data_IF_167880467165
#
_entry.id   IF_167880467165
#
_cell.length_a   1.000
_cell.length_b   1.000
_cell.length_c   1.000
_cell.angle_alpha   90.00
_cell.angle_beta   90.00
_cell.angle_gamma   90.00
#
_symmetry.space_group_name_H-M   'P 1'
#
loop_
_entity.id
_entity.type
_entity.pdbx_description
1 polymer ?
#
# COMPACT_ATOMS: atom_id res chain seq x y z
N UNK A 1 12.70 21.41 24.94
CA UNK A 1 12.03 21.86 24.12
C UNK A 1 12.48 21.79 22.75
N UNK A 2 11.38 21.45 22.04
CA UNK A 2 11.66 20.90 20.58
C UNK A 2 11.70 21.88 19.20
N UNK A 3 12.46 22.59 18.86
CA UNK A 3 12.94 23.85 18.17
C UNK A 3 13.01 23.20 16.85
N UNK A 4 12.49 23.62 15.78
CA UNK A 4 12.60 23.48 14.14
C UNK A 4 12.98 24.65 13.86
N UNK A 5 13.62 25.31 12.96
CA UNK A 5 13.69 27.14 12.74
C UNK A 5 13.64 28.49 13.39
N UNK A 6 13.99 27.61 14.83
CA UNK A 6 13.76 28.13 16.05
C UNK A 6 12.52 28.51 16.97
N UNK A 7 11.44 27.81 16.60
CA UNK A 7 10.21 28.35 16.65
C UNK A 7 9.57 26.92 17.70
N UNK A 8 8.82 27.11 18.55
CA UNK A 8 8.68 25.99 19.42
C UNK A 8 6.78 25.44 18.91
N UNK A 9 6.62 24.29 18.04
CA UNK A 9 5.46 24.02 17.83
C UNK A 9 4.70 23.47 19.25
N UNK A 10 3.28 23.89 19.34
CA UNK A 10 2.48 23.76 20.60
C UNK A 10 1.27 22.91 20.10
N UNK A 11 0.26 22.46 20.83
CA UNK A 11 -0.46 21.94 20.52
C UNK A 11 -1.75 23.10 20.49
N UNK A 12 -2.53 23.12 19.02
CA UNK A 12 -3.03 24.12 18.31
C UNK A 12 -2.83 25.02 17.58
N UNK A 13 -1.47 24.88 17.62
CA UNK A 13 -0.72 25.44 15.96
C UNK A 13 -1.20 25.41 14.76
N UNK A 14 -1.18 26.41 14.16
CA UNK A 14 -1.65 25.75 12.70
C UNK A 14 -0.18 25.90 11.86
N UNK A 15 -0.43 24.30 11.19
CA UNK A 15 0.73 24.04 10.54
C UNK A 15 0.34 23.32 8.92
N UNK A 16 1.38 23.42 8.40
CA UNK A 16 1.29 22.81 6.81
C UNK A 16 2.49 21.87 6.67
N UNK A 17 1.43 20.80 6.23
CA UNK A 17 2.71 19.65 5.99
C UNK A 17 3.02 19.59 4.62
N UNK A 18 4.54 20.04 4.53
CA UNK A 18 5.43 20.17 3.28
C UNK A 18 5.47 19.08 2.67
N UNK A 19 5.67 19.32 1.54
CA UNK A 19 5.21 17.76 0.18
C UNK A 19 3.69 17.54 -0.11
N UNK A 20 2.72 17.67 0.28
CA UNK A 20 1.35 17.71 0.64
C UNK A 20 0.74 18.83 0.29
N UNK A 21 0.95 19.79 0.51
CA UNK A 21 0.58 21.52 0.21
C UNK A 21 -1.33 21.05 1.11
N UNK A 22 -1.00 20.47 2.42
CA UNK A 22 -2.29 20.24 3.23
C UNK A 22 -2.01 21.05 4.41
N UNK A 23 -2.87 21.71 4.88
CA UNK A 23 -3.02 22.49 6.37
C UNK A 23 -4.01 21.94 7.34
N UNK A 24 -3.59 22.23 8.55
CA UNK A 24 -4.28 21.55 9.69
C UNK A 24 -3.61 22.28 10.78
N UNK A 25 -3.77 21.71 12.12
CA UNK A 25 -4.31 21.95 13.71
C UNK A 25 -3.33 20.61 14.05
N UNK A 26 -2.15 21.58 15.02
CA UNK A 26 -1.77 20.29 16.02
C UNK A 26 -2.60 19.71 17.08
N UNK A 27 -2.58 18.45 17.51
CA UNK A 27 -3.77 17.69 18.23
C UNK A 27 -2.37 17.20 18.79
N UNK A 28 -1.57 16.39 18.65
CA UNK A 28 -1.03 15.92 19.70
C UNK A 28 0.97 15.97 19.56
N UNK A 29 1.37 15.79 20.54
CA UNK A 29 2.72 16.12 20.49
C UNK A 29 3.51 14.91 21.55
N UNK A 30 4.20 14.35 20.96
CA UNK A 30 4.39 12.96 21.99
C UNK A 30 5.49 11.50 21.33
N UNK A 31 5.41 10.62 22.14
CA UNK A 31 5.71 9.11 21.80
C UNK A 31 4.19 8.45 21.05
N UNK A 32 4.80 7.65 20.31
CA UNK A 32 3.71 6.71 19.84
C UNK A 32 3.65 5.29 20.23
N UNK A 33 2.89 4.20 20.44
CA UNK A 33 2.87 3.25 20.46
C UNK A 33 2.87 2.43 18.84
N UNK A 34 2.68 2.83 18.19
CA UNK A 34 3.28 2.63 16.59
C UNK A 34 4.61 2.65 16.01
N UNK A 35 5.05 3.05 16.70
CA UNK A 35 6.58 3.45 16.42
C UNK A 35 7.27 4.17 17.23
N UNK A 36 8.76 4.56 17.36
CA UNK A 36 9.70 4.94 18.38
C UNK A 36 9.72 6.51 18.33
N UNK A 37 10.15 7.24 18.76
CA UNK A 37 10.45 9.08 18.57
C UNK A 37 9.36 9.33 18.83
N UNK A 38 9.78 11.28 18.70
CA UNK A 38 8.72 11.97 18.73
C UNK A 38 7.69 11.71 17.74
N UNK A 39 6.85 12.30 17.86
CA UNK A 39 5.50 12.42 16.36
C UNK A 39 4.40 13.67 16.90
N UNK A 40 4.01 14.04 15.63
CA UNK A 40 3.64 15.14 16.05
C UNK A 40 2.03 14.59 14.99
N UNK A 41 0.47 14.84 16.20
CA UNK A 41 -0.49 14.69 15.53
C UNK A 41 -1.25 15.97 14.79
N UNK A 42 -1.73 15.30 13.54
CA UNK A 42 -2.54 17.14 13.10
C UNK A 42 -3.71 16.69 12.88
N UNK A 43 -4.73 17.03 12.72
CA UNK A 43 -6.31 17.41 12.08
C UNK A 43 -6.17 18.37 11.52
N UNK A 44 -6.15 17.33 9.93
CA UNK A 44 -6.44 18.23 8.97
C UNK A 44 -7.38 19.10 8.37
N UNK A 45 -7.54 20.18 7.95
CA UNK A 45 -9.02 20.92 7.43
C UNK A 45 -9.51 20.26 6.15
N UNK A 46 -8.63 19.30 5.59
CA UNK A 46 -9.36 18.34 4.39
C UNK A 46 -9.28 16.78 4.95
N UNK A 47 -10.46 16.00 4.17
CA UNK A 47 -10.15 14.46 4.37
C UNK A 47 -9.35 13.99 3.59
N UNK A 48 -7.96 14.33 3.77
CA UNK A 48 -6.63 13.99 3.52
C UNK A 48 -5.42 13.01 4.15
N UNK A 49 -6.16 12.86 5.31
CA UNK A 49 -5.40 12.47 6.59
C UNK A 49 -5.53 10.29 6.41
N UNK A 50 -5.18 10.20 6.94
CA UNK A 50 -5.42 8.20 7.38
C UNK A 50 -5.72 7.70 8.24
N UNK A 51 -5.87 8.46 9.43
CA UNK A 51 -6.97 8.10 10.51
C UNK A 51 -8.05 8.91 11.11
N UNK A 52 -8.51 8.69 12.27
CA UNK A 52 -9.32 9.87 12.93
C UNK A 52 -9.01 10.36 14.27
N UNK A 53 -7.36 9.80 14.75
CA UNK A 53 -6.76 9.95 15.66
C UNK A 53 -6.63 8.94 16.68
N UNK A 54 -6.86 7.66 16.16
CA UNK A 54 -6.66 6.52 16.68
C UNK A 54 -5.84 5.81 15.53
N UNK A 55 -4.48 5.38 16.25
CA UNK A 55 -4.00 4.14 15.58
C UNK A 55 -3.96 3.10 16.19
N UNK A 56 -3.77 1.32 15.70
CA UNK A 56 -4.20 0.51 16.16
C UNK A 56 -4.38 0.18 18.10
N UNK A 57 -5.58 0.95 17.73
CA UNK A 57 -6.88 0.54 18.86
C UNK A 57 -6.15 1.71 20.20
N UNK A 58 -5.42 2.47 19.94
CA UNK A 58 -4.61 3.77 20.70
C UNK A 58 -5.35 5.16 20.42
N UNK A 59 -6.26 6.01 21.17
CA UNK A 59 -6.42 7.17 21.12
C UNK A 59 -5.49 8.26 21.36
N UNK A 60 -5.23 9.26 20.46
CA UNK A 60 -4.22 10.37 20.96
C UNK A 60 -5.00 11.51 20.50
N UNK A 61 -5.91 11.80 19.67
CA UNK A 61 -6.60 12.88 19.73
C UNK A 61 -8.20 12.55 18.61
N UNK A 62 -8.94 13.63 18.87
CA UNK A 62 -9.74 13.10 17.79
C UNK A 62 -10.50 13.79 17.09
N UNK A 63 -10.56 13.16 15.97
CA UNK A 63 -11.34 14.13 14.73
C UNK A 63 -12.08 13.15 13.38
N UNK A 64 -12.13 14.07 12.51
CA UNK A 64 -13.53 13.23 11.74
C UNK A 64 -12.63 12.12 11.03
N UNK A 65 -13.12 11.06 10.11
CA UNK A 65 -12.87 9.96 9.58
C UNK A 65 -11.79 10.61 7.97
N UNK A 66 -10.42 10.36 8.70
CA UNK A 66 -9.86 10.59 7.33
C UNK A 66 -9.05 11.79 7.23
N UNK A 67 -9.50 12.77 8.81
CA UNK A 67 -8.90 14.17 9.12
C UNK A 67 -7.81 13.64 9.60
N UNK A 68 -7.21 12.97 10.59
CA UNK A 68 -5.94 12.62 11.21
C UNK A 68 -4.48 12.39 10.61
N UNK A 69 -3.56 12.83 10.76
CA UNK A 69 -1.97 12.25 10.10
C UNK A 69 -0.56 12.33 11.70
N UNK A 70 -0.13 11.74 11.43
CA UNK A 70 0.27 11.53 12.53
C UNK A 70 2.26 11.61 11.16
N UNK A 71 2.92 12.85 11.78
CA UNK A 71 4.39 13.25 10.96
C UNK A 71 5.64 13.71 12.04
N UNK A 72 6.74 13.40 11.29
CA UNK A 72 7.62 14.15 11.76
C UNK A 72 7.72 15.30 12.08
N UNK A 73 8.22 15.92 13.13
CA UNK A 73 8.27 17.71 13.28
C UNK A 73 9.30 18.40 12.15
N UNK A 74 10.46 17.38 11.25
CA UNK A 74 10.65 17.89 9.76
C UNK A 74 9.77 18.07 8.97
N UNK A 75 8.39 17.85 9.05
CA UNK A 75 7.92 17.74 7.98
C UNK A 75 6.75 18.81 8.10
N UNK A 76 7.22 19.49 8.72
CA UNK A 76 6.11 20.27 9.25
C UNK A 76 6.62 22.12 9.09
N UNK A 77 5.51 23.11 8.59
CA UNK A 77 6.07 24.28 8.46
C UNK A 77 5.17 24.75 9.14
N UNK A 78 5.18 26.03 10.29
CA UNK A 78 4.35 26.62 11.32
C UNK A 78 3.80 27.58 10.21
N UNK A 79 2.78 28.06 10.38
CA UNK A 79 1.86 28.88 9.49
C UNK A 79 1.43 30.52 10.43
N UNK A 80 1.93 31.37 10.30
CA UNK A 80 1.45 32.50 11.34
C UNK A 80 -0.02 33.15 10.70
N UNK A 81 -0.54 32.56 10.68
CA UNK A 81 -2.28 33.22 10.26
C UNK A 81 -3.28 32.77 11.76
N UNK A 82 -3.33 34.22 12.18
CA UNK A 82 -4.68 34.00 12.87
C UNK A 82 -5.88 33.75 12.96
N UNK A 83 -7.09 33.11 13.87
CA UNK A 83 -8.07 32.64 13.47
C UNK A 83 -9.21 33.22 13.16
N UNK A 84 -10.19 32.64 11.73
CA UNK A 84 -11.39 33.53 12.44
C UNK A 84 -12.27 32.57 13.06
N UNK A 85 -12.75 33.05 13.65
CA UNK A 85 -13.66 32.22 15.03
C UNK A 85 -14.53 31.54 14.20
N UNK A 86 -14.97 30.10 14.97
CA UNK A 86 -16.38 29.57 14.42
C UNK A 86 -16.23 28.53 15.34
N UNK A 87 -17.78 28.78 16.05
CA UNK A 87 -18.21 27.70 17.17
C UNK A 87 -18.05 26.47 16.91
N UNK A 88 -17.85 25.40 17.28
CA UNK A 88 -18.54 24.41 18.03
C UNK A 88 -20.18 24.20 18.12
N UNK A 89 -20.57 23.54 16.56
CA UNK A 89 -21.99 23.08 17.03
C UNK A 89 -21.43 21.82 17.55
N UNK A 90 -22.22 21.13 18.39
CA UNK A 90 -22.14 19.43 18.57
C UNK A 90 -23.69 19.51 17.76
N UNK A 91 -23.60 18.21 17.35
CA UNK A 91 -25.76 17.35 17.24
C UNK A 91 -25.06 16.77 18.37
N UNK A 92 -26.60 16.84 18.98
CA UNK A 92 -27.27 16.02 20.14
C UNK A 92 -27.97 14.93 19.41
N UNK A 93 -28.17 13.91 20.06
CA UNK A 93 -29.37 12.72 18.95
C UNK A 93 -30.21 13.03 19.17
N UNK A 94 -31.59 12.69 18.37
CA UNK A 94 -33.00 12.07 18.84
C UNK A 94 -33.16 10.39 17.56
N UNK A 95 -33.79 10.02 18.38
CA UNK A 95 -34.32 8.39 18.33
C UNK A 95 -35.73 8.69 17.34
N UNK A 96 -36.82 7.66 16.77
CA UNK A 96 -38.04 7.13 17.23
C UNK A 96 -38.76 7.71 16.07
N UNK A 97 -39.22 6.70 15.57
CA UNK A 97 -40.60 5.99 15.01
C UNK A 97 -41.19 6.62 13.93
N UNK A 98 -42.10 5.00 13.24
CA UNK A 98 -42.56 5.01 12.31
C UNK A 98 -43.92 5.21 12.78
N UNK A 99 -45.36 4.92 12.02
CA UNK A 99 -46.49 5.65 11.37
C UNK A 99 -47.70 5.72 12.30
N UNK A 100 -48.54 6.41 11.66
CA UNK A 100 -50.33 5.92 12.01
C UNK A 100 -51.47 6.78 11.46
N UNK A 101 -52.52 6.64 10.98
CA UNK A 101 -53.63 7.33 10.42
C UNK A 101 -54.44 8.06 11.25
N UNK A 102 -54.94 9.19 10.65
CA UNK A 102 -57.04 8.65 11.10
C UNK A 102 -57.12 10.33 10.07
N UNK A 103 -58.60 9.81 9.72
CA UNK A 103 -59.03 10.78 8.87
C UNK A 103 -59.95 12.26 10.04
N UNK A 104 -60.15 13.33 9.53
CA UNK A 104 -61.53 14.46 9.88
C UNK A 104 -62.40 14.40 8.86
N UNK A 105 -63.78 14.16 9.42
CA UNK A 105 -65.02 14.34 8.56
C UNK A 105 -65.52 15.92 9.38
N UNK A 106 -66.15 16.42 8.23
CA UNK A 106 -67.07 17.44 8.41
C UNK A 106 -68.47 17.31 7.88
N UNK A 107 -69.70 16.38 8.34
CA UNK A 107 -70.85 17.12 7.94
C UNK A 107 -71.57 18.13 8.46
N UNK A 108 -72.67 19.00 7.35
CA UNK A 108 -73.83 19.06 7.94
C UNK A 108 -75.10 19.07 6.67
N UNK A 109 -75.63 17.88 7.29
CA UNK A 109 -76.82 17.85 7.55
C UNK A 109 -78.28 18.57 5.88
N UNK A 110 -79.07 17.46 6.24
CA UNK A 110 -80.35 17.40 5.28
C UNK A 110 -81.51 18.08 6.01
N UNK A 111 -83.06 18.27 5.06
CA UNK A 111 -83.87 17.14 4.86
C UNK A 111 -84.49 17.38 3.76
N UNK A 112 -85.31 15.74 3.17
CA UNK A 112 -86.13 16.21 2.34
C UNK A 112 -87.94 15.94 3.09
N UNK A 113 -89.35 15.63 2.18
CA UNK A 113 -89.60 14.89 1.24
C UNK A 113 -90.88 15.68 0.05
N UNK A 114 -91.01 14.90 -1.46
CA UNK A 114 -92.41 14.47 -1.54
C UNK A 114 -93.29 15.33 -2.46
N UNK A 115 -94.04 15.27 -3.22
CA UNK A 115 -95.02 14.91 -4.59
C UNK A 115 -96.10 15.86 -4.13
N UNK A 116 -96.60 16.63 -5.43
CA UNK A 116 -97.90 16.10 -6.15
C UNK A 116 -97.68 16.41 -7.95
N UNK A 117 -98.37 15.50 -8.56
CA UNK A 117 -98.13 15.63 -9.85
C UNK A 117 -99.57 16.29 -10.38
N UNK A 118 -98.94 16.75 -11.65
CA UNK A 118 -100.07 17.15 -12.45
C UNK A 118 -99.76 17.17 -13.86
N UNK A 119 -100.44 15.88 -14.68
CA UNK A 119 -99.89 15.83 -16.26
C UNK A 119 -100.83 16.62 -17.20
N UNK A 120 -100.20 17.57 -17.99
CA UNK A 120 -100.41 17.83 -19.43
C UNK A 120 -99.59 17.50 -20.94
N UNK A 121 -99.92 17.18 -21.53
CA UNK A 121 -99.07 16.30 -22.97
C UNK A 121 -98.58 17.57 -24.01
N UNK A 122 -97.46 17.31 -23.95
CA UNK A 122 -97.01 17.06 -25.64
C UNK A 122 -96.65 18.18 -25.96
N UNK A 123 -95.45 18.61 -26.01
CA UNK A 123 -94.24 19.72 -26.76
C UNK A 123 -92.84 19.77 -26.10
N UNK A 124 -93.00 18.48 -25.43
CA UNK A 124 -91.32 17.69 -25.17
C UNK A 124 -90.63 16.85 -25.56
N UNK A 125 -91.24 16.14 -26.62
CA UNK A 125 -90.45 15.08 -27.10
C UNK A 125 -89.13 15.58 -28.26
N UNK A 126 -89.29 16.67 -29.22
CA UNK A 126 -88.16 16.72 -29.56
C UNK A 126 -87.29 17.71 -28.93
N UNK A 127 -87.70 18.11 -27.77
CA UNK A 127 -86.77 18.94 -26.91
C UNK A 127 -85.84 17.73 -26.04
N UNK A 128 -86.63 16.95 -25.91
CA UNK A 128 -86.09 15.71 -24.98
C UNK A 128 -85.30 15.06 -25.73
N UNK A 129 -85.48 14.30 -26.75
CA UNK A 129 -84.45 13.67 -27.99
C UNK A 129 -83.08 15.00 -28.14
N UNK A 130 -83.56 15.78 -28.33
CA UNK A 130 -82.25 17.27 -28.54
C UNK A 130 -81.38 17.06 -27.75
N UNK A 131 -81.52 17.15 -26.25
CA UNK A 131 -81.28 17.51 -24.73
C UNK A 131 -80.65 15.67 -24.75
N UNK A 132 -81.46 14.95 -25.22
CA UNK A 132 -80.43 13.51 -25.03
C UNK A 132 -79.11 13.09 -26.51
N UNK A 133 -79.40 13.72 -27.41
CA UNK A 133 -78.33 14.07 -28.30
C UNK A 133 -77.15 14.86 -27.67
N UNK A 134 -77.72 16.39 -27.49
CA UNK A 134 -76.48 16.71 -26.63
C UNK A 134 -75.72 16.09 -25.75
N UNK A 135 -76.69 15.37 -24.85
CA UNK A 135 -75.81 15.09 -23.52
C UNK A 135 -74.68 13.56 -23.88
N UNK A 136 -75.51 13.12 -25.35
CA UNK A 136 -74.53 11.87 -25.61
C UNK A 136 -73.07 12.52 -25.90
N UNK A 137 -73.11 13.23 -26.92
CA UNK A 137 -71.93 14.08 -27.81
C UNK A 137 -71.06 14.71 -26.70
N UNK A 138 -72.23 15.27 -25.30
CA UNK A 138 -70.75 15.73 -24.64
C UNK A 138 -70.30 14.59 -23.41
N UNK A 139 -70.84 13.21 -23.70
CA UNK A 139 -70.71 12.42 -22.81
C UNK A 139 -69.25 11.75 -23.87
N UNK A 140 -69.04 11.73 -25.17
CA UNK A 140 -68.51 11.23 -26.70
C UNK A 140 -67.33 12.03 -26.47
N UNK A 141 -67.78 13.55 -26.07
CA UNK A 141 -66.13 14.03 -25.80
C UNK A 141 -65.48 14.35 -24.69
N UNK A 142 -66.77 13.97 -23.35
CA UNK A 142 -65.91 14.02 -21.95
C UNK A 142 -65.16 12.37 -22.01
N UNK A 143 -65.24 11.36 -23.29
CA UNK A 143 -64.78 10.50 -22.98
C UNK A 143 -63.35 10.37 -23.57
N UNK A 144 -63.23 11.36 -24.94
CA UNK A 144 -62.45 11.89 -26.05
C UNK A 144 -61.28 12.05 -24.93
N UNK A 145 -61.74 13.39 -23.93
CA UNK A 145 -60.94 14.08 -22.87
C UNK A 145 -60.11 13.26 -21.91
N UNK A 146 -60.62 12.17 -21.96
CA UNK A 146 -60.26 11.10 -20.76
C UNK A 146 -59.47 10.54 -21.48
N UNK A 147 -59.66 9.48 -22.55
CA UNK A 147 -58.43 8.79 -23.42
C UNK A 147 -57.02 10.07 -23.76
N UNK A 148 -57.43 11.42 -24.10
CA UNK A 148 -56.16 12.23 -23.99
C UNK A 148 -55.56 12.34 -22.96
N UNK A 149 -56.31 12.14 -22.02
CA UNK A 149 -55.73 12.89 -20.80
C UNK A 149 -54.45 11.33 -20.57
N UNK A 150 -55.03 9.86 -20.48
CA UNK A 150 -54.05 9.00 -20.60
C UNK A 150 -53.16 9.31 -21.17
N UNK A 151 -53.42 9.28 -22.78
CA UNK A 151 -52.51 9.39 -23.59
C UNK A 151 -51.50 10.55 -23.23
N UNK A 152 -52.12 11.54 -22.63
CA UNK A 152 -50.83 12.78 -21.96
C UNK A 152 -49.68 12.11 -20.97
N UNK A 153 -50.92 11.15 -19.92
CA UNK A 153 -49.91 10.22 -18.97
C UNK A 153 -48.96 9.89 -19.41
N UNK A 154 -48.84 8.82 -20.18
CA UNK A 154 -48.16 7.42 -20.60
C UNK A 154 -47.12 8.54 -21.80
N UNK A 155 -48.02 9.74 -22.21
CA UNK A 155 -46.17 10.46 -22.88
C UNK A 155 -45.50 11.19 -21.83
N UNK A 156 -45.87 11.57 -20.85
CA UNK A 156 -45.13 12.41 -19.95
C UNK A 156 -44.22 11.14 -19.15
N UNK A 157 -45.39 9.88 -18.95
CA UNK A 157 -44.04 8.73 -18.23
C UNK A 157 -43.16 8.48 -18.93
N UNK A 158 -43.27 8.05 -20.01
CA UNK A 158 -42.31 8.03 -21.38
C UNK A 158 -40.99 9.02 -21.57
N UNK A 159 -41.06 10.26 -21.23
CA UNK A 159 -40.33 11.07 -21.54
C UNK A 159 -40.12 11.31 -20.16
N UNK A 160 -40.21 11.01 -19.06
CA UNK A 160 -39.86 10.73 -17.16
C UNK A 160 -38.70 9.85 -17.29
N UNK A 161 -39.23 8.33 -17.62
CA UNK A 161 -38.27 7.31 -18.32
C UNK A 161 -37.30 7.07 -18.76
N UNK A 162 -37.07 8.71 -20.27
CA UNK A 162 -36.17 8.52 -21.42
C UNK A 162 -35.16 9.22 -20.51
N UNK A 163 -35.75 10.71 -19.87
CA UNK A 163 -34.76 11.30 -19.50
C UNK A 163 -33.77 10.72 -17.85
N UNK A 164 -34.48 9.44 -17.12
CA UNK A 164 -34.02 8.87 -16.32
C UNK A 164 -32.94 8.15 -16.64
N UNK A 165 -33.31 7.30 -18.12
CA UNK A 165 -32.21 6.08 -18.85
C UNK A 165 -31.13 7.46 -19.63
N UNK A 166 -31.28 8.85 -19.72
CA UNK A 166 -30.15 9.40 -20.20
C UNK A 166 -29.03 10.06 -18.84
N UNK A 167 -30.01 9.59 -17.95
CA UNK A 167 -29.04 10.43 -16.42
C UNK A 167 -28.24 9.12 -16.31
N UNK A 168 -28.63 7.40 -16.40
CA UNK A 168 -28.02 6.68 -15.98
C UNK A 168 -26.78 6.74 -16.71
N UNK A 169 -27.23 6.78 -18.15
CA UNK A 169 -26.23 6.52 -19.67
C UNK A 169 -25.05 7.35 -19.47
N UNK A 170 -25.44 8.80 -18.83
CA UNK A 170 -24.27 10.17 -18.55
C UNK A 170 -23.78 9.37 -16.81
N UNK A 171 -24.28 8.91 -16.00
CA UNK A 171 -23.20 8.47 -14.96
C UNK A 171 -22.25 6.90 -15.87
N UNK A 172 -22.93 6.54 -16.57
CA UNK A 172 -22.21 5.18 -16.74
C UNK A 172 -21.08 5.82 -18.16
N UNK A 173 -21.02 6.58 -18.68
CA UNK A 173 -20.09 7.33 -19.63
C UNK A 173 -18.82 8.27 -18.21
N UNK A 174 -19.18 8.67 -17.64
CA UNK A 174 -18.22 9.26 -16.02
C UNK A 174 -17.73 8.35 -15.77
N UNK A 175 -18.16 6.89 -15.10
CA UNK A 175 -17.36 5.78 -15.19
C UNK A 175 -16.24 5.25 -16.12
N UNK A 176 -17.07 5.41 -17.13
CA UNK A 176 -15.72 4.96 -18.43
C UNK A 176 -15.09 5.75 -18.83
N UNK A 177 -15.03 6.70 -18.39
CA UNK A 177 -13.91 7.86 -18.68
C UNK A 177 -12.96 7.97 -17.77
N UNK A 178 -13.67 7.50 -16.35
CA UNK A 178 -12.44 7.62 -15.20
C UNK A 178 -11.99 5.90 -15.33
N UNK A 179 -12.20 5.02 -15.91
CA UNK A 179 -11.64 4.02 -15.98
C UNK A 179 -10.65 3.46 -16.88
N UNK A 180 -11.24 4.74 -17.75
CA UNK A 180 -9.80 4.86 -19.00
C UNK A 180 -8.82 5.93 -18.62
N UNK A 181 -8.89 7.01 -17.84
CA UNK A 181 -8.07 7.73 -17.22
C UNK A 181 -6.55 6.91 -16.18
N UNK A 182 -7.44 5.87 -15.42
CA UNK A 182 -6.82 4.93 -14.68
C UNK A 182 -6.31 3.84 -15.43
N UNK A 183 -6.89 3.50 -16.98
CA UNK A 183 -5.96 2.55 -17.51
C UNK A 183 -4.85 3.39 -18.31
N UNK A 184 -4.54 4.45 -18.38
CA UNK A 184 -3.86 4.86 -18.66
C UNK A 184 -2.66 5.58 -18.16
N UNK A 185 -3.13 5.57 -16.95
CA UNK A 185 -2.17 5.58 -15.41
C UNK A 185 -1.35 4.38 -15.63
N UNK A 186 -2.01 3.38 -15.13
CA UNK A 186 -1.76 2.37 -15.04
C UNK A 186 -0.85 1.67 -16.44
N UNK A 187 -1.09 1.80 -17.71
CA UNK A 187 0.20 1.52 -18.13
C UNK A 187 0.86 2.29 -18.45
N UNK A 188 1.20 3.92 -18.37
CA UNK A 188 2.23 4.69 -18.17
C UNK A 188 3.41 4.56 -16.87
N UNK A 189 2.33 3.51 -15.85
CA UNK A 189 3.17 3.08 -14.77
C UNK A 189 4.06 2.22 -15.19
N UNK A 190 3.43 0.52 -15.71
CA UNK A 190 4.02 -0.12 -16.40
C UNK A 190 5.01 -0.51 -17.18
N UNK A 191 4.84 1.10 -18.61
CA UNK A 191 6.10 1.31 -19.37
C UNK A 191 7.31 1.80 -18.77
N UNK A 192 7.15 2.41 -17.45
CA UNK A 192 8.10 3.34 -16.95
C UNK A 192 8.85 2.48 -15.97
N UNK A 193 8.43 1.38 -14.95
CA UNK A 193 8.75 0.21 -14.53
C UNK A 193 9.23 -0.58 -15.43
N UNK A 194 9.06 -1.12 -17.03
CA UNK A 194 9.54 -1.52 -17.84
C UNK A 194 10.97 -0.97 -18.13
N UNK A 195 11.01 0.29 -18.39
CA UNK A 195 12.29 0.98 -19.06
C UNK A 195 13.52 0.73 -17.58
N UNK A 196 12.95 0.74 -16.09
CA UNK A 196 13.57 1.01 -14.98
C UNK A 196 14.45 -0.43 -15.29
N UNK A 197 13.57 -1.57 -15.44
CA UNK A 197 14.16 -2.72 -15.36
C UNK A 197 15.24 -2.81 -16.41
N UNK A 198 14.76 -2.57 -17.55
CA UNK A 198 15.84 -2.82 -18.86
C UNK A 198 16.82 -1.39 -18.59
N UNK A 199 16.52 -0.82 -18.08
CA UNK A 199 18.13 0.21 -17.45
C UNK A 199 18.99 -0.56 -16.48
N UNK A 200 18.03 -0.89 -15.73
CA UNK A 200 18.69 -1.87 -14.68
C UNK A 200 19.64 -3.09 -14.61
N UNK A 201 19.01 -4.25 -15.89
CA UNK A 201 19.22 -5.35 -16.29
C UNK A 201 20.88 -4.90 -17.27
N UNK A 202 20.85 -3.56 -17.94
CA UNK A 202 22.01 -2.98 -18.61
C UNK A 202 22.97 -2.53 -17.89
N UNK A 203 23.03 -1.71 -16.86
CA UNK A 203 23.65 -1.42 -16.13
C UNK A 203 24.04 -2.68 -15.38
N UNK A 204 23.44 -3.97 -14.74
CA UNK A 204 24.29 -5.12 -14.30
C UNK A 204 25.34 -5.59 -15.61
N UNK A 205 24.53 -5.68 -16.78
CA UNK A 205 25.87 -6.10 -17.76
C UNK A 205 26.59 -5.41 -18.05
N UNK A 206 27.23 -4.27 -17.82
CA UNK A 206 28.49 -3.46 -18.11
C UNK A 206 28.79 -3.90 -16.70
N UNK A 207 28.47 -3.56 -15.70
CA UNK A 207 29.71 -4.17 -14.15
C UNK A 207 30.08 -5.33 -14.40
N UNK A 208 29.09 -6.45 -15.62
CA UNK A 208 29.75 -7.92 -15.35
C UNK A 208 30.96 -7.82 -16.52
N UNK A 209 30.72 -6.98 -17.61
CA UNK A 209 31.46 -6.92 -18.42
C UNK A 209 32.94 -6.09 -18.15
N UNK A 210 32.41 -5.04 -17.49
CA UNK A 210 33.87 -4.82 -16.57
C UNK A 210 34.58 -5.58 -15.85
N UNK A 211 33.60 -5.93 -14.72
CA UNK A 211 34.78 -7.23 -13.75
C UNK A 211 35.38 -8.37 -14.78
N UNK A 212 34.66 -8.90 -15.80
CA UNK A 212 35.49 -9.66 -16.74
C UNK A 212 36.89 -8.98 -17.54
N UNK A 213 36.49 -7.97 -17.70
CA UNK A 213 38.04 -7.22 -18.58
C UNK A 213 39.31 -7.24 -16.87
N UNK A 214 38.26 -6.99 -15.93
CA UNK A 214 39.62 -6.49 -14.45
C UNK A 214 39.95 -8.17 -14.69
N UNK A 215 39.30 -9.28 -14.42
CA UNK A 215 39.98 -10.84 -14.11
C UNK A 215 40.84 -10.72 -15.44
N UNK A 216 40.81 -10.53 -16.26
CA UNK A 216 41.86 -10.71 -17.79
C UNK A 216 42.92 -10.27 -16.92
N UNK A 217 42.75 -8.96 -16.94
CA UNK A 217 44.11 -7.79 -16.43
C UNK A 217 44.90 -8.95 -15.06
N UNK A 218 43.80 -9.23 -14.21
CA UNK A 218 44.61 -9.73 -13.34
C UNK A 218 45.56 -11.05 -13.72
N UNK A 219 44.91 -11.95 -14.83
CA UNK A 219 44.96 -13.51 -15.50
C UNK A 219 46.81 -12.64 -15.73
N UNK A 220 46.31 -11.45 -17.03
CA UNK A 220 47.77 -11.15 -17.65
C UNK A 220 48.90 -11.03 -16.99
N UNK A 221 48.88 -9.70 -15.24
CA UNK A 221 49.58 -9.65 -14.18
C UNK A 221 50.10 -10.93 -13.81
N UNK A 222 49.36 -12.01 -13.63
CA UNK A 222 49.48 -13.71 -12.82
C UNK A 222 50.38 -13.87 -13.50
N UNK A 223 50.25 -14.29 -15.07
CA UNK A 223 51.06 -14.98 -15.70
C UNK A 223 52.63 -14.06 -15.75
N UNK A 224 52.91 -12.69 -16.18
CA UNK A 224 53.99 -11.40 -15.87
C UNK A 224 54.25 -12.11 -14.94
N UNK A 225 53.64 -12.57 -13.43
CA UNK A 225 54.06 -12.23 -12.54
C UNK A 225 54.95 -13.47 -11.66
N UNK A 226 54.65 -15.22 -12.64
CA UNK A 226 54.92 -16.32 -12.64
C UNK A 226 56.14 -16.08 -13.98
N UNK A 227 56.45 -15.29 -14.87
CA UNK A 227 57.63 -15.80 -15.90
C UNK A 227 58.25 -14.83 -14.64
N UNK A 228 58.34 -13.50 -14.21
CA UNK A 228 59.27 -13.05 -13.42
C UNK A 228 59.64 -13.89 -11.89
N UNK A 229 59.07 -14.75 -11.89
CA UNK A 229 59.21 -15.37 -10.41
C UNK A 229 60.10 -16.43 -11.29
N UNK A 230 60.07 -17.03 -12.28
CA UNK A 230 60.73 -18.01 -13.01
C UNK A 230 62.29 -17.39 -13.44
N UNK A 231 62.27 -15.84 -13.90
CA UNK A 231 63.61 -15.61 -14.42
C UNK A 231 64.38 -15.51 -12.88
N UNK A 232 64.01 -14.79 -12.00
CA UNK A 232 64.22 -14.34 -10.56
C UNK A 232 65.37 -15.96 -9.66
N UNK A 233 64.57 -16.71 -10.04
CA UNK A 233 65.33 -18.37 -9.26
C UNK A 233 66.50 -18.76 -10.39
N UNK A 234 66.28 -18.48 -11.87
CA UNK A 234 67.42 -18.69 -13.09
C UNK A 234 68.59 -17.51 -12.50
N UNK A 235 68.30 -16.54 -11.95
CA UNK A 235 69.57 -15.74 -11.68
C UNK A 235 69.95 -15.78 -10.21
N UNK A 236 69.20 -16.65 -9.49
CA UNK A 236 69.49 -16.97 -8.23
C UNK A 236 70.67 -18.48 -7.93
N UNK A 237 70.07 -19.13 -9.08
CA UNK A 237 71.32 -19.95 -9.56
C UNK A 237 72.08 -19.97 -9.98
N UNK A 238 72.10 -19.29 -11.14
CA UNK A 238 73.28 -19.12 -11.34
C UNK A 238 73.99 -17.74 -10.49
N UNK A 239 73.52 -16.97 -9.44
CA UNK A 239 74.55 -16.45 -8.24
C UNK A 239 75.41 -17.39 -7.76
N UNK A 240 74.25 -18.56 -7.24
CA UNK A 240 75.60 -19.62 -6.05
C UNK A 240 76.14 -20.38 -7.20
N UNK A 241 75.96 -20.77 -8.67
CA UNK A 241 76.95 -21.27 -9.36
C UNK A 241 78.04 -20.46 -9.49
N UNK A 242 78.18 -19.02 -9.63
CA UNK A 242 79.56 -18.07 -9.74
C UNK A 242 79.84 -17.97 -8.17
N UNK A 243 79.19 -17.54 -7.35
CA UNK A 243 79.66 -17.69 -6.14
C UNK A 243 80.44 -19.47 -5.50
N UNK A 244 79.89 -20.02 -5.64
CA UNK A 244 80.82 -21.50 -6.36
C UNK A 244 81.85 -21.32 -6.43
N UNK A 245 82.30 -21.39 -7.55
CA UNK A 245 83.64 -20.69 -8.51
C UNK A 245 84.57 -19.79 -8.05
N UNK A 246 84.18 -18.67 -7.38
CA UNK A 246 84.58 -17.31 -6.36
C UNK A 246 85.49 -18.12 -5.40
N UNK A 247 84.55 -18.91 -4.64
CA UNK A 247 85.10 -19.67 -3.18
C UNK A 247 86.83 -21.12 -3.59
N UNK A 248 86.15 -21.67 -5.02
CA UNK A 248 87.44 -22.29 -5.82
C UNK A 248 88.25 -21.84 -5.70
N UNK A 249 88.35 -20.29 -6.34
CA UNK A 249 89.70 -19.63 -6.75
C UNK A 249 89.92 -19.12 -5.67
N UNK A 250 89.48 -18.95 -4.39
CA UNK A 250 89.81 -18.23 -3.33
C UNK A 250 91.03 -19.24 -2.78
N UNK A 251 90.09 -20.39 -2.52
CA UNK A 251 90.87 -21.60 -1.77
C UNK A 251 92.45 -21.96 -2.52
N UNK A 252 92.58 -21.73 -3.53
CA UNK A 252 93.68 -21.97 -4.11
C UNK A 252 94.89 -20.66 -4.28
N UNK A 253 94.32 -19.44 -3.95
CA UNK A 253 95.10 -18.19 -3.93
C UNK A 253 95.78 -18.34 -2.44
N UNK A 254 95.13 -18.71 -1.35
CA UNK A 254 95.59 -18.72 -0.08
C UNK A 254 96.73 -20.54 -0.35
N UNK A 255 96.58 -20.92 -0.84
CA UNK A 255 97.24 -21.99 -1.34
C UNK A 255 98.90 -21.69 -1.51
N UNK A 256 98.77 -20.60 -2.49
CA UNK A 256 99.84 -20.29 -3.05
C UNK A 256 100.66 -19.14 -2.55
N UNK A 257 99.67 -18.34 -1.55
CA UNK A 257 100.34 -16.97 -0.78
C UNK A 257 101.13 -17.82 -0.04
N UNK A 258 100.54 -18.86 0.97
CA UNK A 258 101.07 -19.65 1.91
C UNK A 258 102.77 -20.24 1.50
N UNK A 259 103.07 -20.30 0.03
CA UNK A 259 103.84 -20.71 -0.42
C UNK A 259 104.56 -19.82 -0.96
N UNK A 260 104.06 -18.73 -1.24
CA UNK A 260 105.67 -17.65 -1.43
C UNK A 260 105.73 -17.11 -0.06
N UNK A 261 105.41 -17.13 1.16
CA UNK A 261 106.00 -16.52 2.17
C UNK A 261 107.29 -17.10 3.03
N UNK A 262 106.82 -18.40 2.49
CA UNK A 262 108.22 -19.84 2.75
C UNK A 262 109.28 -19.38 1.75
N UNK A 263 109.20 -19.44 0.70
CA UNK A 263 110.05 -18.55 0.21
C UNK A 263 110.93 -17.44 0.51
N UNK A 264 110.12 -16.45 0.77
CA UNK A 264 110.73 -15.41 1.29
C UNK A 264 111.51 -15.23 2.45
N UNK A 265 111.27 -15.84 3.55
CA UNK A 265 111.70 -16.36 4.52
C UNK A 265 113.01 -16.44 4.31
N UNK A 266 113.47 -17.43 3.53
CA UNK A 266 115.07 -18.20 3.15
C UNK A 266 116.05 -17.32 2.61
N UNK A 267 115.22 -15.76 2.03
CA UNK A 267 116.42 -14.86 1.57
C UNK A 267 116.77 -13.27 2.42
N UNK A 268 116.41 -13.27 3.61
CA UNK A 268 116.60 -12.34 4.30
C UNK A 268 118.24 -12.19 5.30
N UNK A 269 118.91 -13.10 5.60
CA UNK A 269 120.50 -12.94 6.03
C UNK A 269 121.61 -12.40 5.47
N UNK A 270 122.12 -11.30 6.06
CA UNK A 270 123.39 -10.77 6.13
C UNK A 270 124.16 -9.57 5.13
N UNK A 271 124.46 -8.11 5.96
CA UNK A 271 125.44 -7.54 5.02
C UNK A 271 126.21 -7.20 6.10
N UNK A 272 127.54 -6.85 6.39
CA UNK A 272 127.59 -5.53 6.41
C UNK A 272 129.09 -4.56 6.08
N UNK A 273 129.04 -3.19 5.88
CA UNK A 273 129.96 -2.70 6.34
C UNK A 273 131.02 -2.31 5.55
N UNK A 274 130.87 -1.12 4.55
CA UNK A 274 131.61 0.16 4.01
C UNK A 274 131.14 1.23 4.57
N UNK A 275 130.30 1.04 6.03
CA UNK A 275 129.06 1.45 6.57
C UNK A 275 129.02 2.82 6.46
N UNK A 276 129.53 3.54 7.98
CA UNK A 276 129.38 4.29 8.22
C UNK A 276 128.79 5.87 7.77
N UNK A 277 129.82 5.98 6.34
CA UNK A 277 129.57 7.18 5.63
C UNK A 277 128.43 7.16 4.86
N UNK A 278 128.58 5.75 3.96
CA UNK A 278 127.65 5.24 2.90
C UNK A 278 126.23 5.62 4.03
N UNK A 279 126.27 5.20 5.37
CA UNK A 279 125.30 5.01 6.28
C UNK A 279 124.65 6.59 6.45
N UNK A 280 125.73 7.67 6.68
CA UNK A 280 125.07 9.13 6.57
C UNK A 280 124.29 9.71 5.43
N UNK A 281 125.12 9.19 4.12
CA UNK A 281 124.85 9.45 3.18
C UNK A 281 123.28 8.85 2.96
N UNK A 282 123.08 7.44 2.91
CA UNK A 282 121.85 6.48 2.84
C UNK A 282 121.24 7.13 4.05
N UNK A 283 121.60 7.50 5.24
CA UNK A 283 120.82 7.94 6.06
C UNK A 283 120.02 9.39 5.74
N UNK A 284 120.74 10.49 5.32
CA UNK A 284 120.05 11.17 4.30
C UNK A 284 118.82 10.96 3.27
N UNK A 285 119.51 9.98 2.19
CA UNK A 285 118.76 9.34 1.24
C UNK A 285 117.39 8.50 2.03
N UNK A 286 117.66 7.78 2.91
CA UNK A 286 115.97 7.16 3.53
C UNK A 286 115.69 8.18 4.01
N UNK A 287 116.10 9.38 4.53
CA UNK A 287 115.34 10.92 5.16
C UNK A 287 114.25 11.37 3.56
N UNK A 288 115.27 11.19 2.61
CA UNK A 288 114.17 12.28 1.40
C UNK A 288 113.66 11.31 0.81
N UNK A 289 113.95 9.67 0.87
CA UNK A 289 112.86 8.39 0.16
C UNK A 289 111.81 8.59 1.29
N UNK A 290 112.43 8.79 2.57
CA UNK A 290 110.72 8.85 3.59
C UNK A 290 109.95 9.86 3.28
N UNK A 291 110.63 11.22 2.92
CA UNK A 291 109.77 11.99 2.65
C UNK A 291 108.97 11.72 1.54
N UNK A 292 109.37 11.14 0.33
CA UNK A 292 109.03 11.24 -0.94
C UNK A 292 107.52 9.90 -0.75
N UNK A 293 107.96 9.38 -0.08
CA UNK A 293 106.90 7.78 0.25
C UNK A 293 105.97 8.99 1.76
N UNK A 294 106.09 9.86 2.18
CA UNK A 294 105.33 10.18 2.90
C UNK A 294 104.32 11.35 2.11
N UNK A 295 104.98 11.87 1.27
CA UNK A 295 104.05 12.33 0.03
C UNK A 295 103.42 12.43 -0.62
N UNK A 296 104.06 11.18 -1.20
CA UNK A 296 103.08 10.00 -2.00
C UNK A 296 101.68 9.01 -1.01
N UNK A 297 101.93 8.67 -0.39
CA UNK A 297 101.19 8.38 1.25
C UNK A 297 100.33 9.36 1.20
N UNK A 298 100.79 10.60 1.18
CA UNK A 298 99.59 11.48 1.70
C UNK A 298 99.16 12.02 0.21
N UNK A 299 99.52 11.52 -0.99
CA UNK A 299 98.50 12.00 -2.17
C UNK A 299 97.50 10.84 -2.34
N UNK A 300 97.68 9.53 -1.72
CA UNK A 300 97.21 8.39 -1.91
C UNK A 300 96.09 8.33 -0.70
N UNK A 301 96.45 8.62 -0.21
CA UNK A 301 95.50 9.02 1.33
C UNK A 301 94.32 10.40 1.28
N UNK A 302 94.61 11.50 0.15
CA UNK A 302 93.88 12.51 -0.30
C UNK A 302 92.87 11.42 -1.60
N UNK A 303 93.49 10.77 -2.43
CA UNK A 303 92.93 9.91 -3.53
C UNK A 303 91.46 9.20 -2.82
N UNK A 304 91.87 8.39 -1.92
CA UNK A 304 91.14 7.40 -0.76
C UNK A 304 90.36 8.02 -0.54
N UNK A 305 90.67 9.31 0.55
CA UNK A 305 89.25 10.15 1.19
C UNK A 305 88.56 10.72 0.14
N UNK A 306 88.87 11.01 -1.05
CA UNK A 306 87.91 11.56 -2.23
C UNK A 306 87.29 10.30 -3.15
N UNK A 307 87.58 9.00 -2.91
CA UNK A 307 87.30 7.64 -3.67
C UNK A 307 85.65 8.01 -2.41
N UNK A 308 86.65 7.32 -0.90
CA UNK A 308 85.39 7.46 0.01
C UNK A 308 83.92 8.18 0.13
N UNK A 309 84.55 9.62 0.18
CA UNK A 309 83.51 11.06 -0.27
C UNK A 309 82.66 10.91 -1.41
N UNK A 310 83.17 10.32 -2.64
CA UNK A 310 82.47 10.11 -3.84
C UNK A 310 81.57 8.91 -3.39
N UNK A 311 81.90 7.75 -2.86
CA UNK A 311 81.15 6.54 -2.49
C UNK A 311 80.00 6.93 -1.63
N UNK A 312 80.09 7.64 -0.84
CA UNK A 312 79.09 8.11 0.27
C UNK A 312 78.15 9.07 0.06
N UNK A 313 78.41 9.68 -1.11
CA UNK A 313 78.08 11.10 -1.85
C UNK A 313 76.89 10.40 -2.65
N UNK A 314 76.95 8.77 -3.36
CA UNK A 314 76.32 7.69 -4.05
C UNK A 314 75.44 7.35 -2.81
N UNK A 315 75.88 6.38 -2.45
CA UNK A 315 74.81 5.82 -1.04
C UNK A 315 73.81 6.90 -0.55
N UNK A 316 74.62 7.95 -0.48
CA UNK A 316 73.22 8.94 0.18
C UNK A 316 72.31 9.54 -0.98
N UNK A 317 72.80 9.24 -1.96
CA UNK A 317 71.83 9.63 -3.73
C UNK A 317 70.71 8.35 -3.40
N UNK A 318 71.44 7.09 -3.15
CA UNK A 318 70.47 5.99 -2.98
C UNK A 318 69.49 5.76 -1.88
N UNK A 319 69.95 5.96 -0.72
CA UNK A 319 68.75 6.10 -0.16
C UNK A 319 67.59 7.20 -0.03
N UNK A 320 68.01 8.29 -0.46
CA UNK A 320 67.11 9.23 -0.62
C UNK A 320 66.13 9.07 -1.76
N UNK A 321 66.35 7.93 -3.00
CA UNK A 321 65.32 7.91 -3.87
C UNK A 321 64.87 6.15 -3.25
N UNK A 322 65.42 5.41 -2.31
CA UNK A 322 64.71 4.39 -1.59
C UNK A 322 63.61 4.93 -1.07
N UNK A 323 64.02 5.98 0.24
CA UNK A 323 63.15 7.24 0.88
C UNK A 323 61.87 7.80 0.10
N UNK A 324 61.86 7.86 -1.38
CA UNK A 324 61.07 8.26 -2.31
C UNK A 324 60.08 7.58 -2.65
N UNK A 325 60.77 6.29 -2.93
CA UNK A 325 59.67 5.03 -3.62
C UNK A 325 59.16 4.46 -2.10
N UNK A 326 59.69 4.27 -1.35
CA UNK A 326 59.04 4.29 -0.07
C UNK A 326 57.74 4.70 0.35
N UNK A 327 57.84 6.26 0.67
CA UNK A 327 56.77 7.19 0.53
C UNK A 327 55.60 6.59 -0.47
N UNK A 328 55.88 6.39 -1.73
CA UNK A 328 54.73 6.57 -3.12
C UNK A 328 54.59 5.24 -2.52
N UNK A 329 55.28 4.47 -2.13
CA UNK A 329 54.41 2.85 -1.74
C UNK A 329 53.44 2.70 -0.58
N UNK A 330 54.23 3.54 0.41
CA UNK A 330 52.84 3.80 1.32
C UNK A 330 51.84 4.62 1.09
N UNK A 331 52.03 5.73 0.86
CA UNK A 331 50.61 6.40 -0.45
C UNK A 331 49.58 5.56 -1.13
N UNK A 332 50.21 4.63 -2.18
CA UNK A 332 49.64 3.64 -2.38
C UNK A 332 48.54 2.63 -1.54
N UNK A 333 49.23 2.12 -0.69
CA UNK A 333 49.27 1.15 0.49
C UNK A 333 47.64 1.80 0.79
N UNK A 334 47.85 3.51 1.61
CA UNK A 334 46.74 4.24 2.43
C UNK A 334 45.54 3.92 1.60
N UNK A 335 46.16 4.04 0.00
CA UNK A 335 44.66 4.41 -1.12
C UNK A 335 44.03 3.31 -1.35
N UNK A 336 45.04 2.26 -1.13
CA UNK A 336 44.15 0.83 -1.46
C UNK A 336 43.45 0.35 0.10
N UNK A 337 44.28 0.44 1.38
CA UNK A 337 43.45 0.36 2.43
C UNK A 337 42.32 1.19 2.30
N UNK A 338 41.99 2.35 1.94
CA UNK A 338 40.67 2.94 1.84
C UNK A 338 40.02 3.15 1.19
N UNK A 339 40.35 2.19 0.05
CA UNK A 339 38.87 1.53 -0.50
C UNK A 339 38.71 0.56 -0.73
N UNK A 340 39.60 -0.36 -0.06
CA UNK A 340 38.76 -1.51 1.04
C UNK A 340 37.94 -1.26 2.02
N UNK A 341 37.95 -0.38 2.77
CA UNK A 341 37.25 0.05 4.06
C UNK A 341 35.68 0.47 3.07
N UNK A 342 36.05 1.47 2.29
CA UNK A 342 34.80 1.73 0.95
C UNK A 342 33.99 0.67 0.78
N UNK A 343 34.77 -0.48 0.54
CA UNK A 343 33.79 -1.19 0.17
C UNK A 343 33.16 -2.77 0.50
N UNK A 344 34.11 -2.71 1.96
CA UNK A 344 33.59 -3.34 2.86
C UNK A 344 32.15 -2.49 3.41
N UNK A 345 32.10 -1.90 3.68
CA UNK A 345 31.20 -0.43 4.08
C UNK A 345 29.69 -0.86 3.23
N UNK A 346 29.86 -0.87 1.71
CA UNK A 346 29.44 -1.33 0.48
C UNK A 346 28.54 -2.67 1.17
N UNK A 347 29.28 -3.66 1.16
CA UNK A 347 28.98 -4.48 1.40
C UNK A 347 28.31 -5.08 2.73
N UNK A 348 28.48 -4.57 3.62
CA UNK A 348 27.53 -4.21 5.17
C UNK A 348 26.20 -3.38 4.82
N UNK A 349 26.25 -2.61 3.90
CA UNK A 349 24.99 -1.66 3.56
C UNK A 349 24.48 -2.76 2.56
N UNK A 350 24.70 -3.66 1.40
CA UNK A 350 23.92 -4.70 0.87
C UNK A 350 23.51 -5.88 1.72
N UNK A 351 24.49 -6.36 2.36
CA UNK A 351 23.81 -7.82 3.67
C UNK A 351 22.29 -6.69 4.30
N UNK A 352 22.63 -5.26 4.98
CA UNK A 352 21.33 -5.24 5.29
C UNK A 352 20.23 -4.89 4.59
N UNK A 353 20.43 -4.66 3.17
CA UNK A 353 19.64 -4.29 2.48
C UNK A 353 18.29 -5.92 2.18
N UNK A 354 19.45 -6.73 2.03
CA UNK A 354 18.90 -8.28 1.71
C UNK A 354 18.43 -9.05 3.13
N UNK A 355 18.55 -8.53 4.53
CA UNK A 355 17.89 -8.78 5.76
C UNK A 355 16.60 -8.22 5.62
N UNK A 356 16.25 -6.78 4.72
CA UNK A 356 14.87 -6.31 4.78
C UNK A 356 14.43 -6.98 3.68
N UNK A 357 14.94 -7.06 2.46
CA UNK A 357 14.08 -8.13 1.31
C UNK A 357 13.81 -9.28 1.86
N UNK A 358 14.26 -10.38 2.88
CA UNK A 358 13.50 -11.36 3.70
C UNK A 358 12.34 -11.16 4.27
N UNK A 359 12.58 -9.90 5.38
CA UNK A 359 11.38 -9.86 6.23
C UNK A 359 10.53 -9.11 5.06
N UNK A 360 10.32 -8.27 4.17
CA UNK A 360 9.33 -8.17 3.28
C UNK A 360 8.85 -9.13 2.82
N UNK A 361 9.64 -10.28 2.09
CA UNK A 361 8.54 -11.12 1.27
C UNK A 361 8.65 -12.03 2.09
N UNK A 362 9.05 -12.49 4.05
CA UNK A 362 8.25 -13.18 4.61
C UNK A 362 6.93 -12.33 5.15
N UNK A 363 6.77 -11.14 5.19
CA UNK A 363 5.63 -10.46 5.50
C UNK A 363 4.41 -10.75 4.40
N UNK A 364 5.43 -10.60 3.00
CA UNK A 364 4.42 -10.95 1.83
C UNK A 364 3.72 -12.08 1.96
N UNK A 365 4.36 -13.43 2.20
CA UNK A 365 3.82 -14.81 1.89
C UNK A 365 2.93 -14.84 3.24
N UNK A 366 3.09 -14.16 4.65
CA UNK A 366 2.07 -13.98 5.72
C UNK A 366 0.75 -13.31 5.20
N UNK A 367 0.72 -12.52 4.62
CA UNK A 367 -0.31 -11.63 3.82
C UNK A 367 -1.01 -12.26 2.69
N UNK A 368 -0.03 -12.76 2.06
CA UNK A 368 -0.79 -13.49 1.02
C UNK A 368 -1.71 -14.62 1.47
N UNK A 369 -0.86 -15.51 2.47
CA UNK A 369 -1.91 -16.41 3.41
C UNK A 369 -3.07 -15.86 3.85
N UNK A 370 -3.16 -15.04 4.72
CA UNK A 370 -4.32 -14.12 5.31
C UNK A 370 -5.38 -13.75 4.47
N UNK A 371 -5.06 -13.44 3.14
CA UNK A 371 -5.76 -12.90 2.17
C UNK A 371 -6.76 -14.43 1.90
N UNK A 372 -6.11 -15.44 1.54
CA UNK A 372 -6.23 -17.34 1.39
C UNK A 372 -7.24 -17.18 1.87
N UNK A 373 -7.57 -16.99 3.39
CA UNK A 373 -8.26 -17.87 4.41
C UNK A 373 -9.21 -16.85 4.38
N UNK A 374 -8.66 -15.61 4.41
CA UNK A 374 -10.27 -14.60 3.95
C UNK A 374 -10.91 -14.62 2.93
N UNK A 375 -10.89 -15.33 1.87
CA UNK A 375 -11.74 -15.75 0.69
C UNK A 375 -11.94 -17.01 0.59
N UNK A 376 -11.48 -17.72 1.34
CA UNK A 376 -12.22 -19.00 1.85
C UNK A 376 -13.29 -18.65 2.69
N UNK A 377 -12.95 -18.31 4.10
CA UNK A 377 -13.70 -17.65 4.87
C UNK A 377 -15.43 -16.87 3.89
N UNK A 378 -15.32 -15.94 2.99
CA UNK A 378 -16.22 -14.96 2.06
C UNK A 378 -16.96 -16.71 1.22
N UNK A 379 -16.43 -17.26 0.52
CA UNK A 379 -16.35 -18.72 -0.38
C UNK A 379 -17.70 -19.43 0.58
N UNK A 380 -17.74 -19.78 1.94
CA UNK A 380 -18.11 -20.25 2.37
C UNK A 380 -19.08 -19.66 2.70
N UNK A 381 -19.11 -18.33 3.37
CA UNK A 381 -20.56 -17.42 3.67
C UNK A 381 -21.04 -17.07 2.55
N UNK A 382 -21.22 -17.09 1.26
CA UNK A 382 -21.87 -17.61 0.31
C UNK A 382 -22.31 -18.97 0.60
N UNK A 383 -21.76 -19.80 0.17
CA UNK A 383 -22.48 -20.97 0.30
C UNK A 383 -23.71 -21.60 1.42
N UNK A 384 -23.35 -20.22 2.95
CA UNK A 384 -24.25 -20.64 3.77
C UNK A 384 -25.40 -19.29 3.11
N UNK A 385 -25.48 -18.54 2.72
CA UNK A 385 -26.25 -17.45 2.37
C UNK A 385 -26.99 -18.12 0.87
N UNK A 386 -26.44 -18.63 -0.09
CA UNK A 386 -27.22 -19.96 -1.01
C UNK A 386 -28.28 -20.65 -0.09
N UNK A 387 -28.06 -21.30 0.44
CA UNK A 387 -28.82 -22.38 1.22
C UNK A 387 -29.87 -21.52 1.95
N UNK A 388 -29.25 -20.43 2.76
CA UNK A 388 -30.44 -19.87 3.40
C UNK A 388 -31.67 -19.43 2.56
N UNK A 389 -31.05 -18.34 1.44
CA UNK A 389 -32.26 -18.50 0.66
C UNK A 389 -33.10 -19.44 0.41
N UNK A 390 -32.60 -20.58 0.01
CA UNK A 390 -33.33 -22.00 -0.10
C UNK A 390 -34.49 -22.36 0.40
N UNK A 391 -33.94 -22.16 1.74
CA UNK A 391 -34.41 -22.33 2.79
C UNK A 391 -36.04 -20.96 2.87
N UNK A 392 -35.47 -20.40 2.70
CA UNK A 392 -36.32 -19.16 3.00
C UNK A 392 -37.53 -19.40 1.42
N UNK A 393 -37.33 -19.53 0.67
CA UNK A 393 -37.49 -20.12 -0.69
C UNK A 393 -38.75 -21.11 -0.32
N UNK A 394 -38.41 -22.40 0.29
CA UNK A 394 -39.43 -23.32 0.89
C UNK A 394 -40.10 -22.82 1.99
N UNK A 395 -39.45 -22.29 2.87
CA UNK A 395 -40.48 -21.27 4.00
C UNK A 395 -41.59 -20.98 3.13
N UNK A 396 -41.46 -19.63 1.89
CA UNK A 396 -42.50 -19.19 1.56
C UNK A 396 -43.71 -19.57 0.49
N UNK A 397 -42.94 -20.64 -0.26
CA UNK A 397 -43.70 -21.89 -0.81
C UNK A 397 -44.73 -22.46 0.00
N UNK A 398 -44.34 -23.15 1.15
CA UNK A 398 -45.07 -24.20 2.19
C UNK A 398 -45.82 -23.13 3.52
N UNK A 399 -45.74 -21.49 2.89
CA UNK A 399 -46.60 -20.43 3.67
C UNK A 399 -47.52 -20.10 2.64
N UNK A 400 -47.55 -20.21 1.36
CA UNK A 400 -48.35 -20.00 0.43
C UNK A 400 -49.64 -20.94 0.45
N UNK A 401 -48.90 -22.29 0.45
CA UNK A 401 -49.90 -23.50 0.32
C UNK A 401 -50.47 -24.15 1.74
N UNK A 402 -50.20 -23.48 2.90
CA UNK A 402 -51.01 -22.95 3.84
C UNK A 402 -51.91 -22.27 4.15
N UNK A 403 -51.39 -20.77 3.21
CA UNK A 403 -52.73 -19.65 3.19
C UNK A 403 -53.94 -20.67 2.44
N UNK A 404 -53.43 -20.85 1.11
CA UNK A 404 -54.38 -21.81 -0.11
C UNK A 404 -55.33 -22.90 1.08
N UNK A 405 -54.97 -23.53 1.97
CA UNK A 405 -55.31 -24.82 2.57
C UNK A 405 -56.49 -24.54 3.73
N UNK A 406 -56.23 -22.75 4.49
CA UNK A 406 -56.86 -21.47 4.71
C UNK A 406 -57.88 -20.97 4.23
N UNK A 407 -57.75 -20.45 2.93
CA UNK A 407 -58.57 -19.87 2.30
C UNK A 407 -59.77 -20.85 1.90
N UNK A 408 -58.78 -22.10 1.37
CA UNK A 408 -60.21 -23.53 0.87
C UNK A 408 -61.09 -24.00 2.10
N UNK A 409 -60.87 -23.72 3.30
CA UNK A 409 -61.42 -24.22 4.84
C UNK A 409 -62.24 -23.00 4.97
N UNK A 410 -62.15 -21.98 4.86
CA UNK A 410 -63.00 -20.90 4.79
C UNK A 410 -64.39 -20.72 4.20
N UNK A 411 -64.24 -21.00 2.94
CA UNK A 411 -65.00 -21.34 1.78
C UNK A 411 -65.96 -22.18 2.62
N UNK A 412 -65.37 -23.64 2.41
CA UNK A 412 -66.19 -24.36 3.40
C UNK A 412 -67.06 -24.46 4.25
N UNK A 413 -66.48 -23.12 5.03
CA UNK A 413 -67.22 -23.03 6.67
C UNK A 413 -68.07 -22.33 5.78
N UNK A 414 -68.33 -21.00 5.02
CA UNK A 414 -68.73 -20.15 4.60
C UNK A 414 -70.34 -20.85 3.91
N UNK A 415 -69.96 -21.57 3.18
CA UNK A 415 -70.92 -22.91 2.63
C UNK A 415 -71.58 -24.04 3.68
N UNK A 416 -71.15 -24.25 4.81
CA UNK A 416 -71.87 -24.98 5.84
C UNK A 416 -72.21 -23.32 6.69
N UNK A 417 -71.96 -22.89 6.70
CA UNK A 417 -72.86 -21.07 7.19
C UNK A 417 -74.29 -21.22 6.54
N UNK A 418 -74.01 -20.97 5.20
CA UNK A 418 -74.93 -20.31 4.24
C UNK A 418 -75.97 -21.81 4.47
N UNK A 419 -76.18 -22.46 4.31
CA UNK A 419 -76.55 -24.01 4.26
C UNK A 419 -76.90 -23.93 5.56
N UNK A 420 -76.49 -23.85 6.87
CA UNK A 420 -77.60 -23.65 8.21
C UNK A 420 -78.27 -22.17 8.10
N UNK A 421 -77.72 -21.17 7.78
CA UNK A 421 -79.06 -20.53 7.85
C UNK A 421 -80.01 -20.22 6.86
N UNK A 422 -79.77 -21.29 5.78
CA UNK A 422 -81.13 -21.52 4.86
C UNK A 422 -82.12 -22.55 5.52
N UNK A 423 -81.81 -23.41 6.33
CA UNK A 423 -82.29 -24.37 7.08
C UNK A 423 -82.93 -23.37 8.29
N UNK A 424 -82.07 -22.75 8.82
CA UNK A 424 -82.61 -21.65 9.78
C UNK A 424 -84.33 -20.69 9.45
N UNK A 425 -83.74 -20.23 8.09
CA UNK A 425 -85.27 -19.61 7.14
C UNK A 425 -85.96 -20.66 7.39
N UNK A 426 -85.84 -21.80 6.56
CA UNK A 426 -87.00 -22.91 6.33
C UNK A 426 -87.57 -23.55 7.62
N UNK A 427 -87.07 -23.14 8.90
CA UNK A 427 -87.55 -23.53 9.90
C UNK A 427 -88.32 -22.48 9.95
N UNK A 428 -88.20 -21.25 10.30
CA UNK A 428 -88.92 -19.95 10.51
C UNK A 428 -90.43 -19.95 9.93
N UNK A 429 -89.94 -20.23 8.57
CA UNK A 429 -91.45 -20.85 7.56
C UNK A 429 -92.22 -21.71 7.99
N UNK A 430 -91.55 -22.53 8.38
CA UNK A 430 -92.51 -24.16 8.94
C UNK A 430 -92.51 -23.54 10.55
N UNK A 431 -92.31 -22.93 11.32
CA UNK A 431 -92.82 -22.27 12.36
C UNK A 431 -94.54 -21.12 11.92
N UNK A 432 -94.05 -20.58 10.98
CA UNK A 432 -94.99 -19.29 11.18
C UNK A 432 -96.27 -20.22 10.21
N UNK A 433 -96.23 -21.04 9.30
CA UNK A 433 -96.95 -21.54 8.82
C UNK A 433 -97.74 -22.79 10.06
N UNK A 434 -97.53 -23.45 10.84
CA UNK A 434 -97.47 -24.29 11.62
C UNK A 434 -98.29 -23.08 12.46
N UNK A 435 -98.12 -21.80 12.99
CA UNK A 435 -98.72 -20.32 13.86
C UNK A 435 -100.12 -20.47 13.12
N UNK A 436 -100.09 -20.23 11.71
CA UNK A 436 -101.43 -19.37 11.19
C UNK A 436 -101.90 -21.02 10.99
N UNK A 437 -101.67 -21.79 11.06
CA UNK A 437 -102.33 -23.22 11.33
C UNK A 437 -103.06 -23.63 12.05
N UNK A 438 -102.17 -23.30 13.36
CA UNK A 438 -103.13 -23.32 15.05
C UNK A 438 -104.07 -22.22 15.04
N UNK A 439 -103.95 -21.08 14.76
CA UNK A 439 -104.88 -19.96 14.79
C UNK A 439 -105.72 -20.39 13.74
N UNK A 440 -105.90 -20.57 12.57
CA UNK A 440 -107.13 -21.51 12.23
C UNK A 440 -107.85 -22.35 12.77
N UNK A 441 -107.01 -23.71 13.34
CA UNK A 441 -107.55 -24.31 13.97
C UNK A 441 -108.78 -23.98 15.36
N UNK A 442 -107.61 -22.96 16.16
CA UNK A 442 -108.59 -22.37 17.15
C UNK A 442 -110.11 -21.58 16.32
N UNK A 443 -109.66 -20.95 15.71
CA UNK A 443 -110.76 -19.99 14.98
C UNK A 443 -111.98 -20.72 14.68
N UNK A 444 -111.81 -22.22 14.32
CA UNK A 444 -112.50 -23.11 13.83
C UNK A 444 -113.43 -24.58 14.94
N UNK A 445 -112.68 -23.84 16.17
CA UNK A 445 -112.96 -24.74 17.35
C UNK A 445 -114.06 -23.77 17.82
N UNK A 446 -113.52 -22.54 18.01
CA UNK A 446 -114.53 -21.55 18.63
C UNK A 446 -115.93 -21.13 17.60
N UNK A 447 -115.75 -21.59 16.61
CA UNK A 447 -116.79 -21.40 15.60
C UNK A 447 -117.94 -22.74 15.65
N UNK A 448 -117.21 -23.86 16.40
CA UNK A 448 -117.55 -24.81 16.00
C UNK A 448 -118.68 -25.24 17.48
N UNK A 449 -117.72 -24.97 18.57
CA UNK A 449 -117.96 -24.29 20.21
C UNK A 449 -119.39 -23.26 20.40
N UNK A 450 -119.30 -22.31 18.99
CA UNK A 450 -120.10 -21.37 18.97
C UNK A 450 -121.68 -21.78 18.12
N UNK A 451 -121.18 -22.75 17.47
CA UNK A 451 -122.42 -23.36 16.72
C UNK A 451 -123.34 -24.43 17.63
N UNK A 452 -122.74 -25.27 18.64
CA UNK A 452 -123.05 -25.67 19.42
C UNK A 452 -123.75 -24.90 20.91
N UNK A 453 -123.18 -24.13 20.97
CA UNK A 453 -124.18 -23.15 22.10
C UNK A 453 -125.44 -22.84 21.20
N UNK A 454 -125.25 -22.55 19.99
CA UNK A 454 -126.36 -22.46 19.33
C UNK A 454 -127.63 -23.59 19.20
N UNK A 455 -127.25 -24.12 19.00
CA UNK A 455 -127.80 -25.97 18.90
C UNK A 455 -128.35 -25.98 19.95
N UNK A 456 -127.72 -25.75 21.35
CA UNK A 456 -128.39 -26.09 22.57
C UNK A 456 -129.11 -24.41 23.71
N UNK A 457 -129.48 -23.60 22.58
CA UNK A 457 -130.11 -22.22 22.81
C UNK A 457 -131.53 -22.46 21.66
N UNK A 458 -131.38 -23.08 20.83
CA UNK A 458 -132.68 -23.12 20.20
C UNK A 458 -133.70 -24.43 20.79
N UNK A 459 -134.85 -24.09 21.31
CA UNK A 459 -135.82 -24.42 21.97
C UNK A 459 -136.92 -25.08 20.77
N UNK A 460 -136.91 -26.50 21.26
CA UNK A 460 -138.18 -27.53 20.69
C UNK A 460 -138.55 -28.10 21.84
#
# INVERSE_FOLDING_TARGET
MTTYDGKVIEIGARVEVAGKDVRGRVAFLGTTSFSSGRWVGVVLDEPKGKNNGTVQGRTYFSCADNHGIFVRQSQLRISEEEPPGGTAEQPKPLATTTPGPTAEVVTLEQPEPLSRTWVVEEAGQDKQAAQKEQDAEKQALKAQIVDLQEKLDTLMQKRQESKAQLRDYERLRLQLQQLLEFKTKITESQAELQKQLTQARREAQEAHDERERHADEVSDLVESMEMATVEKEMAEEKLEQLQQEVDHWKEKYEMLELDYKILTSELSTGEPSSYKERQLAQENEKMREALVRLRDLTTQLKHEKQQHKKELDQCRAEVQELSRIKQQLEERYQQAECTITELQDQLDMALGAEEMVEHLTEKNLDLEETVRDLREAVDDMEKLHELNEELLQQARETELELREELSHAEVRLSDSHRRVEAAHEALADCEQTLAKSRHWWLNLGNKAQGLEQQLQSEPA
#
